data_IF_263910357689
#
_entry.id   IF_263910357689
#
_cell.length_a   1.000
_cell.length_b   1.000
_cell.length_c   1.000
_cell.angle_alpha   90.00
_cell.angle_beta   90.00
_cell.angle_gamma   90.00
#
_symmetry.space_group_name_H-M   'P 1'
#
loop_
_entity.id
_entity.type
_entity.pdbx_description
1 polymer ?
#
# COMPACT_ATOMS: atom_id res chain seq x y z
N UNK A 1 -33.93 1.79 -17.22
CA UNK A 1 -32.34 2.31 -16.83
C UNK A 1 -32.29 2.73 -15.23
N UNK A 2 -31.41 2.72 -14.52
CA UNK A 2 -30.55 3.12 -13.67
C UNK A 2 -29.03 2.59 -13.80
N UNK A 3 -28.52 3.74 -14.23
CA UNK A 3 -26.84 4.01 -14.11
C UNK A 3 -26.36 3.49 -12.73
N UNK A 4 -25.75 2.36 -12.19
CA UNK A 4 -24.61 2.61 -11.45
C UNK A 4 -23.41 2.82 -11.73
N UNK A 5 -23.36 4.40 -11.02
CA UNK A 5 -22.28 4.69 -11.03
C UNK A 5 -20.62 4.22 -10.60
N UNK A 6 -19.85 4.09 -11.50
CA UNK A 6 -18.28 4.43 -11.41
C UNK A 6 -17.75 3.17 -10.06
N UNK A 7 -16.90 2.45 -10.79
CA UNK A 7 -16.11 1.56 -10.82
C UNK A 7 -14.72 1.75 -11.43
N UNK A 8 -14.10 3.25 -11.46
CA UNK A 8 -13.29 3.57 -12.52
C UNK A 8 -11.97 3.65 -11.56
N UNK A 9 -11.63 2.57 -10.89
CA UNK A 9 -10.31 1.72 -10.78
C UNK A 9 -9.50 1.60 -11.71
N UNK A 10 -8.17 2.06 -12.00
CA UNK A 10 -7.59 1.80 -13.01
C UNK A 10 -6.99 -0.18 -13.25
N UNK A 11 -6.52 -1.42 -13.65
CA UNK A 11 -5.84 -2.46 -13.25
C UNK A 11 -4.90 -1.92 -12.18
N UNK A 12 -4.33 -0.83 -12.87
CA UNK A 12 -2.88 -0.93 -11.91
C UNK A 12 -3.73 -0.36 -10.11
N UNK A 13 -5.02 0.40 -10.11
CA UNK A 13 -4.97 0.50 -8.43
C UNK A 13 -5.62 -0.82 -7.96
N UNK A 14 -6.55 -1.06 -8.61
CA UNK A 14 -6.87 -2.65 -8.38
C UNK A 14 -5.62 -3.96 -7.66
N UNK A 15 -4.19 -3.47 -8.53
CA UNK A 15 -3.45 -4.35 -8.16
C UNK A 15 -3.05 -4.10 -7.05
N UNK A 16 -2.51 -2.50 -7.03
CA UNK A 16 -1.71 -2.04 -5.86
C UNK A 16 -2.74 -2.31 -4.19
N UNK A 17 -3.58 -2.23 -4.50
CA UNK A 17 -5.21 -2.74 -3.39
C UNK A 17 -4.90 -3.96 -2.87
N UNK A 18 -4.57 -4.75 -4.00
CA UNK A 18 -4.37 -6.73 -3.40
C UNK A 18 -3.28 -6.79 -2.60
N UNK A 19 -2.19 -5.73 -2.81
CA UNK A 19 -0.78 -5.99 -2.75
C UNK A 19 -0.77 -5.25 -0.88
N UNK A 20 -0.96 -4.04 -1.03
CA UNK A 20 -2.04 -3.36 0.26
C UNK A 20 -2.22 -4.13 1.11
N UNK A 21 -3.17 -5.08 0.91
CA UNK A 21 -3.86 -5.95 1.64
C UNK A 21 -2.90 -6.93 2.20
N UNK A 22 -2.43 -7.64 1.06
CA UNK A 22 -1.72 -8.57 1.36
C UNK A 22 -0.29 -8.68 2.49
N UNK A 23 0.58 -7.57 2.28
CA UNK A 23 1.46 -6.25 3.44
C UNK A 23 0.60 -6.17 4.19
N UNK A 24 -0.39 -5.65 4.38
CA UNK A 24 -1.00 -5.90 6.11
C UNK A 24 -1.60 -6.96 6.01
N UNK A 25 -1.94 -8.16 5.86
CA UNK A 25 -2.52 -8.98 6.53
C UNK A 25 -1.10 -10.22 6.92
N UNK A 26 0.00 -10.05 6.14
CA UNK A 26 0.92 -10.64 7.20
C UNK A 26 1.83 -10.02 8.11
N UNK A 27 0.99 -8.97 8.51
CA UNK A 27 1.75 -7.66 9.51
C UNK A 27 3.02 -7.51 8.88
N UNK A 28 3.82 -7.04 7.53
CA UNK A 28 4.80 -6.67 7.06
C UNK A 28 5.13 -5.23 7.37
N UNK A 29 3.66 -4.46 6.72
CA UNK A 29 3.95 -3.38 7.07
C UNK A 29 1.98 -3.23 7.76
N UNK A 30 2.33 -1.32 8.20
CA UNK A 30 0.39 -1.23 8.68
C UNK A 30 -0.46 -0.69 7.19
N UNK A 31 -1.16 -0.53 7.52
CA UNK A 31 -2.09 -0.40 6.51
C UNK A 31 -2.33 1.27 5.97
N UNK A 32 -1.86 2.14 7.46
CA UNK A 32 -1.71 3.28 7.01
C UNK A 32 -0.15 4.17 6.25
N UNK A 33 0.69 2.96 6.14
CA UNK A 33 1.84 3.22 5.70
C UNK A 33 1.46 3.18 4.10
N UNK A 34 0.79 2.21 4.47
CA UNK A 34 0.62 1.46 3.13
C UNK A 34 0.09 2.19 1.83
N UNK A 35 -0.96 3.14 2.78
CA UNK A 35 -1.91 4.31 2.27
C UNK A 35 -0.79 5.75 1.57
N UNK A 36 -0.12 5.49 2.31
CA UNK A 36 0.44 6.75 1.59
C UNK A 36 1.55 6.40 -0.15
N UNK A 37 1.66 5.22 -0.35
CA UNK A 37 2.45 4.69 -0.82
C UNK A 37 1.57 4.36 -2.43
N UNK A 38 0.48 3.43 -1.82
CA UNK A 38 -0.67 3.34 -2.67
C UNK A 38 -0.57 4.05 -4.34
N UNK A 39 -0.67 5.81 -4.68
CA UNK A 39 -0.19 6.23 -5.67
C UNK A 39 0.83 5.98 -6.50
N UNK A 40 1.67 5.93 -5.70
CA UNK A 40 3.19 5.66 -6.22
C UNK A 40 3.13 4.31 -6.69
N UNK A 41 2.68 3.18 -6.10
CA UNK A 41 2.63 1.82 -6.05
C UNK A 41 1.65 1.37 -7.82
N UNK A 42 0.74 2.25 -7.59
CA UNK A 42 -0.14 1.89 -9.16
C UNK A 42 0.55 2.81 -9.76
N UNK A 43 1.23 3.97 -10.14
CA UNK A 43 1.79 4.63 -10.90
C UNK A 43 3.52 3.46 -11.26
N UNK A 44 3.80 2.60 -10.78
CA UNK A 44 4.50 2.01 -11.02
C UNK A 44 5.93 2.37 -10.21
N UNK A 45 6.27 3.50 -9.67
CA UNK A 45 7.46 4.26 -10.04
C UNK A 45 8.20 4.11 -8.74
N UNK A 46 7.61 3.49 -7.89
CA UNK A 46 8.19 2.56 -6.72
C UNK A 46 9.53 1.70 -6.96
N UNK A 47 10.77 2.32 -6.42
CA UNK A 47 12.09 1.52 -6.57
C UNK A 47 12.05 0.82 -5.03
N UNK A 48 13.06 -0.20 -4.97
CA UNK A 48 13.69 -1.09 -4.20
C UNK A 48 14.06 -0.37 -2.82
N UNK A 49 14.60 0.78 -2.99
CA UNK A 49 14.90 1.98 -1.59
C UNK A 49 13.39 2.04 -0.64
N UNK A 50 12.23 2.44 -1.90
CA UNK A 50 11.59 3.09 -1.04
C UNK A 50 10.91 2.43 -0.15
N UNK A 51 10.99 0.51 -0.66
CA UNK A 51 10.19 -0.49 -0.29
C UNK A 51 11.38 -1.21 1.49
N UNK A 52 12.53 -0.51 0.88
CA UNK A 52 13.14 -0.64 2.25
C UNK A 52 13.26 0.79 3.62
N UNK A 53 12.99 1.86 3.13
CA UNK A 53 12.62 2.44 4.26
C UNK A 53 11.02 2.75 4.75
N UNK A 54 10.41 1.50 4.46
CA UNK A 54 8.87 1.63 4.77
C UNK A 54 8.64 0.51 5.70
N UNK A 55 9.90 -0.36 5.37
CA UNK A 55 10.07 -1.58 5.99
C UNK A 55 10.95 -1.23 7.66
N UNK A 56 11.89 -0.42 7.30
CA UNK A 56 12.79 0.15 8.43
C UNK A 56 11.91 1.31 8.91
N UNK A 57 11.24 2.19 8.95
CA UNK A 57 9.76 2.57 9.56
C UNK A 57 9.65 1.72 10.21
N UNK A 58 8.60 0.48 10.05
CA UNK A 58 7.95 -0.68 10.87
C UNK A 58 8.41 -0.85 12.07
N UNK A 59 10.01 -1.14 11.22
CA UNK A 59 10.59 -2.11 12.30
C UNK A 59 10.64 -1.04 13.48
N UNK A 60 11.32 0.24 13.22
CA UNK A 60 11.37 1.12 14.46
C UNK A 60 10.27 1.60 14.94
N UNK A 61 9.42 1.13 15.02
CA UNK A 61 7.56 1.29 15.23
C UNK A 61 8.07 0.52 16.17
N UNK A 62 8.06 -0.69 15.73
CA UNK A 62 7.98 -2.23 16.64
C UNK A 62 8.58 -2.14 17.52
N UNK A 63 10.03 -1.25 17.90
CA UNK A 63 11.14 -1.33 18.79
C UNK A 63 10.94 -0.16 19.73
N UNK A 64 10.05 0.80 19.10
CA UNK A 64 9.63 2.15 20.23
C UNK A 64 8.16 2.02 20.77
N UNK A 65 7.57 0.61 20.93
CA UNK A 65 5.99 0.52 21.62
C UNK A 65 6.52 -0.78 22.76
N UNK A 66 7.11 -0.78 23.46
CA UNK A 66 7.28 -0.69 24.58
C UNK A 66 6.85 -0.18 25.69
#
# INVERSE_FOLDING_TARGET
MSGESDNTKTPSEELTDKIVKALGKEGLLKEDDLQGMAPTIASGKVKAEDWRVMVEKAIDRGKGGE
#
